data_IF_340354666656
#
_entry.id   IF_340354666656
#
_cell.length_a   1.000
_cell.length_b   1.000
_cell.length_c   1.000
_cell.angle_alpha   90.00
_cell.angle_beta   90.00
_cell.angle_gamma   90.00
#
_symmetry.space_group_name_H-M   'P 1'
#
loop_
_entity.id
_entity.type
_entity.pdbx_description
1 polymer ?
#
# COMPACT_ATOMS: atom_id res chain seq x y z
N UNK A 1 -6.20 -1.91 3.40
CA UNK A 1 -7.56 -1.73 3.02
C UNK A 1 -7.76 -0.12 3.30
N UNK A 2 -7.65 1.06 2.44
CA UNK A 2 -8.57 2.44 2.95
C UNK A 2 -8.92 3.38 1.45
N UNK A 3 -10.09 3.31 2.00
CA UNK A 3 -10.60 4.07 0.80
C UNK A 3 -11.84 5.48 1.25
N UNK A 4 -11.23 6.35 1.36
CA UNK A 4 -11.65 7.98 2.15
C UNK A 4 -13.68 8.12 1.28
N UNK A 5 -13.82 7.44 0.05
CA UNK A 5 -14.48 7.78 -0.57
C UNK A 5 -15.84 6.80 -0.09
N UNK A 6 -15.62 5.28 0.40
CA UNK A 6 -16.36 4.38 1.28
C UNK A 6 -17.43 4.63 1.99
N UNK A 7 -18.71 4.64 2.06
CA UNK A 7 -19.58 4.62 2.96
C UNK A 7 -19.84 3.27 3.94
N UNK A 8 -18.77 2.06 3.21
CA UNK A 8 -18.89 0.86 4.23
C UNK A 8 -19.23 -0.33 3.48
N UNK A 9 -19.15 -1.40 3.64
CA UNK A 9 -19.14 -2.81 2.89
C UNK A 9 -17.58 -2.90 2.55
N UNK A 10 -16.61 -2.10 2.80
CA UNK A 10 -15.22 -1.94 2.56
C UNK A 10 -14.44 -3.62 3.14
N UNK A 11 -14.16 -4.33 2.62
CA UNK A 11 -13.30 -5.66 3.55
C UNK A 11 -12.00 -5.20 3.89
N UNK A 12 -11.28 -5.91 4.74
CA UNK A 12 -9.41 -6.53 5.04
C UNK A 12 -9.28 -6.51 6.28
N UNK A 13 -7.94 -6.92 6.50
CA UNK A 13 -7.34 -7.66 8.25
C UNK A 13 -7.52 -6.54 8.65
N UNK A 14 -7.52 -6.80 10.11
CA UNK A 14 -6.91 -5.64 10.79
C UNK A 14 -7.66 -4.25 10.79
N UNK A 15 -7.06 -3.55 11.39
CA UNK A 15 -7.96 -1.89 11.99
C UNK A 15 -8.10 -1.19 10.83
N UNK A 16 -9.00 -0.54 10.14
CA UNK A 16 -8.48 0.06 8.87
C UNK A 16 -7.87 1.63 9.41
N UNK A 17 -6.63 1.93 8.48
CA UNK A 17 -6.28 3.02 8.71
C UNK A 17 -7.02 4.66 8.76
N UNK A 18 -6.87 5.10 9.94
CA UNK A 18 -8.13 6.51 10.17
C UNK A 18 -7.81 7.36 9.24
N UNK A 19 -6.54 7.81 9.09
CA UNK A 19 -5.68 8.71 8.02
C UNK A 19 -5.12 8.31 6.76
N UNK A 20 -4.74 9.11 5.55
CA UNK A 20 -4.20 8.62 4.87
C UNK A 20 -2.60 8.70 5.11
N UNK A 21 -1.96 9.48 5.96
CA UNK A 21 -0.56 9.58 6.59
C UNK A 21 -0.24 7.90 7.23
N UNK A 22 -1.78 7.27 8.30
CA UNK A 22 -1.35 6.39 8.74
C UNK A 22 -1.48 4.89 7.78
N UNK A 23 -1.83 5.37 6.75
CA UNK A 23 -1.74 4.37 5.32
C UNK A 23 -0.69 4.05 4.93
N UNK A 24 -0.29 5.50 4.95
CA UNK A 24 0.90 5.69 4.14
C UNK A 24 2.37 5.01 5.02
N UNK A 25 1.79 5.60 6.40
CA UNK A 25 3.17 4.85 7.23
C UNK A 25 3.46 3.47 7.09
N UNK A 26 2.45 2.79 7.58
CA UNK A 26 1.69 1.48 7.62
C UNK A 26 2.47 1.04 6.68
N UNK A 27 2.69 1.30 5.02
CA UNK A 27 2.82 0.75 3.87
C UNK A 27 3.95 1.10 4.07
N UNK A 28 4.92 2.19 3.99
CA UNK A 28 6.23 2.27 4.65
C UNK A 28 6.87 1.41 5.40
N UNK A 29 6.65 1.25 6.57
CA UNK A 29 6.86 0.39 7.50
C UNK A 29 7.02 -0.86 6.91
N UNK A 30 5.95 -1.75 6.52
CA UNK A 30 5.51 -2.69 6.11
C UNK A 30 6.57 -3.55 5.03
N UNK A 31 7.21 -2.61 4.05
CA UNK A 31 7.99 -2.79 3.27
C UNK A 31 9.37 -2.98 3.31
N UNK A 32 10.00 -1.76 4.18
CA UNK A 32 11.58 -1.84 5.32
C UNK A 32 11.37 -3.21 5.57
N UNK A 33 10.65 -3.97 6.69
CA UNK A 33 10.88 -4.79 7.05
C UNK A 33 10.57 -5.79 5.85
N UNK A 34 9.92 -5.77 4.96
CA UNK A 34 10.08 -6.99 3.99
C UNK A 34 11.59 -6.88 3.28
N UNK A 35 11.77 -6.03 2.62
CA UNK A 35 13.30 -5.53 2.21
C UNK A 35 14.18 -5.66 3.09
N UNK A 36 14.26 -5.61 4.39
CA UNK A 36 14.99 -6.14 5.78
C UNK A 36 15.34 -7.40 5.72
N UNK A 37 14.48 -8.48 5.14
CA UNK A 37 14.17 -9.92 5.37
C UNK A 37 15.69 -10.34 4.55
N UNK A 38 16.63 -11.38 5.29
CA UNK A 38 17.05 -11.90 4.14
C UNK A 38 16.99 -13.07 3.43
N UNK A 39 15.91 -13.47 3.89
CA UNK A 39 15.74 -14.90 3.27
C UNK A 39 14.29 -15.08 2.25
N UNK A 40 14.24 -13.41 1.67
CA UNK A 40 13.16 -12.68 1.37
C UNK A 40 13.53 -12.31 0.13
N UNK A 41 13.23 -13.29 -1.46
CA UNK A 41 14.08 -12.54 -2.66
C UNK A 41 12.81 -11.91 -3.30
N UNK A 42 11.74 -11.99 -3.02
CA UNK A 42 10.87 -10.17 -3.45
C UNK A 42 9.35 -10.23 -2.64
N UNK A 43 8.67 -9.23 -3.27
CA UNK A 43 7.46 -9.28 -2.60
C UNK A 43 6.25 -8.68 -3.55
N UNK A 44 5.41 -8.96 -3.92
CA UNK A 44 4.35 -7.82 -4.97
C UNK A 44 3.13 -6.91 -3.96
N UNK A 45 3.00 -5.83 -4.12
CA UNK A 45 1.84 -5.54 -3.53
C UNK A 45 0.89 -5.33 -4.75
N UNK A 46 -0.22 -6.38 -4.43
CA UNK A 46 -1.34 -6.35 -4.52
C UNK A 46 -2.30 -4.69 -3.66
N UNK A 47 -3.28 -4.10 -4.63
CA UNK A 47 -3.42 -3.84 -6.08
C UNK A 47 -3.33 -2.77 -6.36
N UNK A 48 -3.49 -2.52 -7.75
CA UNK A 48 -2.88 -1.27 -8.52
C UNK A 48 -4.71 -0.51 -8.39
N UNK A 49 -6.01 -1.10 -8.35
CA UNK A 49 -7.05 -0.41 -8.58
C UNK A 49 -7.85 -0.82 -7.20
N UNK A 50 -8.93 -0.11 -7.05
CA UNK A 50 -9.73 -1.03 -5.79
C UNK A 50 -10.53 -2.03 -6.54
N UNK A 51 -10.87 -3.35 -6.20
CA UNK A 51 -12.00 -4.29 -6.73
C UNK A 51 -12.91 -4.67 -5.37
N UNK A 52 -14.13 -4.20 -6.08
CA UNK A 52 -15.54 -4.63 -5.54
C UNK A 52 -15.47 -3.83 -3.51
N UNK A 53 -15.36 -4.98 -2.64
CA UNK A 53 -15.39 -4.37 -1.28
C UNK A 53 -13.53 -4.60 -1.28
N UNK A 54 -12.34 -5.09 -1.89
CA UNK A 54 -11.20 -4.73 -1.41
C UNK A 54 -10.68 -3.23 -2.21
N UNK A 55 -10.86 -2.93 -0.94
CA UNK A 55 -10.16 -1.60 -0.80
C UNK A 55 -8.64 -0.40 -1.03
N UNK A 56 -7.77 -1.98 -1.05
CA UNK A 56 -6.55 -1.36 -1.27
C UNK A 56 -6.22 -1.30 -2.16
N UNK A 57 -6.41 -1.20 -3.12
CA UNK A 57 -5.76 -0.36 -4.34
C UNK A 57 -5.35 1.24 -4.24
N UNK A 58 -4.42 1.33 -4.77
CA UNK A 58 -3.64 2.87 -4.64
C UNK A 58 -4.42 3.92 -5.76
N UNK A 59 -5.10 3.48 -6.68
CA UNK A 59 -6.06 4.01 -7.58
C UNK A 59 -7.50 4.03 -7.35
N UNK A 60 -8.56 4.25 -7.12
CA UNK A 60 -9.76 3.96 -7.19
C UNK A 60 -10.44 3.32 -8.21
N UNK A 61 -11.78 2.42 -7.94
CA UNK A 61 -12.35 1.95 -8.99
C UNK A 61 -12.46 1.88 -10.65
N UNK A 62 -12.80 3.46 -10.32
CA UNK A 62 -12.43 4.39 -11.42
C UNK A 62 -11.13 4.21 -12.20
N UNK A 63 -10.08 4.13 -11.52
CA UNK A 63 -8.96 4.19 -11.97
C UNK A 63 -8.30 5.88 -11.45
N UNK A 64 -9.37 6.81 -10.98
CA UNK A 64 -8.80 8.02 -10.58
C UNK A 64 -7.69 7.69 -9.53
N UNK A 65 -6.41 8.38 -9.20
CA UNK A 65 -5.75 8.55 -8.61
C UNK A 65 -6.23 8.23 -6.60
N UNK A 66 -5.70 7.88 -5.85
CA UNK A 66 -6.29 7.96 -4.70
C UNK A 66 -5.40 8.72 -3.49
N UNK A 67 -4.10 8.85 -4.14
CA UNK A 67 -3.55 9.77 -3.28
C UNK A 67 -2.97 10.79 -3.96
N UNK A 68 -2.49 11.55 -3.92
CA UNK A 68 -1.54 13.09 -4.76
C UNK A 68 0.04 12.42 -5.23
N UNK A 69 -0.12 13.43 -5.96
CA UNK A 69 1.25 12.61 -6.60
C UNK A 69 3.05 12.77 -5.82
N UNK A 70 2.79 13.40 -5.09
CA UNK A 70 4.05 13.34 -4.33
C UNK A 70 3.44 11.98 -3.27
N UNK A 71 2.76 11.75 -2.65
CA UNK A 71 2.23 10.13 -1.67
C UNK A 71 2.84 9.29 -2.58
N UNK A 72 2.02 9.18 -3.63
CA UNK A 72 2.54 8.26 -4.81
C UNK A 72 4.15 7.78 -4.87
N UNK A 73 4.69 8.79 -5.47
CA UNK A 73 6.41 8.98 -5.66
C UNK A 73 6.95 8.17 -4.17
N UNK A 74 6.78 8.92 -2.81
CA UNK A 74 7.21 8.22 -1.61
C UNK A 74 6.50 6.61 -1.55
N UNK A 75 5.46 5.94 -2.09
CA UNK A 75 5.11 4.84 -1.96
C UNK A 75 6.05 4.21 -2.79
N UNK A 76 6.29 4.48 -3.99
CA UNK A 76 7.73 3.76 -4.88
C UNK A 76 8.82 4.19 -4.42
N UNK A 77 9.34 5.26 -3.93
CA UNK A 77 10.70 5.14 -3.41
C UNK A 77 10.88 3.97 -2.45
N UNK A 78 9.80 3.58 -1.23
CA UNK A 78 9.85 2.78 -0.44
C UNK A 78 9.78 1.26 -1.49
N UNK A 79 9.15 1.19 -2.40
CA UNK A 79 9.22 -0.15 -3.30
C UNK A 79 10.40 -0.20 -3.99
N UNK A 80 11.44 0.91 -3.50
CA UNK A 80 12.67 1.09 -4.69
C UNK A 80 13.79 0.87 -3.66
N UNK A 81 13.53 0.25 -2.23
CA UNK A 81 14.60 0.31 -1.46
C UNK A 81 15.49 -0.88 -1.31
N UNK A 82 16.76 -0.45 -0.95
CA UNK A 82 17.54 -1.64 -1.29
C UNK A 82 16.85 -3.03 -0.24
N UNK A 83 17.39 -4.66 -0.75
CA UNK A 83 16.75 -6.04 0.07
C UNK A 83 18.23 -5.72 0.21
N UNK A 84 18.16 -6.69 1.84
CA UNK A 84 18.97 -7.73 2.34
C UNK A 84 18.93 -9.32 1.82
N UNK A 85 18.53 -9.76 1.01
CA UNK A 85 18.49 -10.70 -0.19
C UNK A 85 19.77 -11.11 -0.64
N UNK A 86 21.14 -11.75 -0.16
CA UNK A 86 22.17 -12.12 -0.85
C UNK A 86 22.05 -11.54 -2.99
N UNK A 87 23.21 -11.30 -3.25
CA UNK A 87 22.94 -10.90 -4.65
C UNK A 87 23.67 -12.15 -5.27
#
# INVERSE_FOLDING_TARGET
WWNPRSSGGDWGYGERPKTEEEFVRRYVETIEVLNGTPNLCGWCYTQLYDIEQETNGLYYYDREPKFAPEVLTKLRRANEGETAYPK
#
